data_IF_852876768663
#
_entry.id   IF_852876768663
#
_cell.length_a   1.000
_cell.length_b   1.000
_cell.length_c   1.000
_cell.angle_alpha   90.00
_cell.angle_beta   90.00
_cell.angle_gamma   90.00
#
_symmetry.space_group_name_H-M   'P 1'
#
loop_
_entity.id
_entity.type
_entity.pdbx_description
1 polymer ?
#
# COMPACT_ATOMS: atom_id res chain seq x y z
N UNK A 1 -21.27 1.52 -6.15
CA UNK A 1 -20.54 2.94 -6.77
C UNK A 1 -19.59 2.96 -6.13
N UNK A 2 -18.87 2.72 -7.35
CA UNK A 2 -16.83 3.54 -6.74
C UNK A 2 -17.09 4.46 -5.93
N UNK A 3 -15.87 4.57 -5.40
CA UNK A 3 -15.47 5.55 -4.12
C UNK A 3 -14.62 6.79 -4.92
N UNK A 4 -14.87 8.05 -4.22
CA UNK A 4 -13.95 9.58 -4.63
C UNK A 4 -12.40 9.09 -3.76
N UNK A 5 -12.78 8.58 -2.81
CA UNK A 5 -11.48 7.90 -1.90
C UNK A 5 -11.75 6.98 -1.10
N UNK A 6 -10.76 6.60 -0.54
CA UNK A 6 -10.65 5.30 0.83
C UNK A 6 -9.81 5.81 1.43
N UNK A 7 -9.71 5.62 2.42
CA UNK A 7 -8.61 5.60 3.56
C UNK A 7 -8.16 4.72 4.86
N UNK A 8 -7.02 4.51 5.17
CA UNK A 8 -6.73 3.49 5.92
C UNK A 8 -6.79 4.21 7.52
N UNK A 9 -7.71 3.13 8.33
CA UNK A 9 -8.09 3.51 9.76
C UNK A 9 -6.71 3.59 10.78
N UNK A 10 -7.03 4.24 11.94
CA UNK A 10 -6.02 3.37 12.91
C UNK A 10 -5.80 1.67 13.02
N UNK A 11 -4.60 1.68 13.11
CA UNK A 11 -4.26 0.21 13.61
C UNK A 11 -4.68 -0.10 15.35
N UNK A 12 -5.46 -1.22 15.33
CA UNK A 12 -6.12 -1.73 16.55
C UNK A 12 -5.05 -2.70 16.93
N UNK A 13 -4.09 -2.19 17.95
CA UNK A 13 -3.33 -2.94 18.55
C UNK A 13 -3.53 -4.13 19.62
N UNK A 14 -4.88 -4.38 20.43
CA UNK A 14 -5.63 -5.68 20.65
C UNK A 14 -5.55 -6.75 19.62
N UNK A 15 -6.19 -6.41 18.64
CA UNK A 15 -6.42 -7.26 17.60
C UNK A 15 -5.36 -7.19 16.24
N UNK A 16 -4.29 -6.37 16.36
CA UNK A 16 -3.39 -6.56 15.22
C UNK A 16 -3.72 -6.48 13.77
N UNK A 17 -5.21 -5.65 13.33
CA UNK A 17 -6.08 -5.41 12.35
C UNK A 17 -5.89 -3.80 12.02
N UNK A 18 -6.57 -3.62 10.64
CA UNK A 18 -6.53 -2.09 10.32
C UNK A 18 -7.87 -2.20 9.37
N UNK A 19 -8.55 -1.27 9.54
CA UNK A 19 -9.83 -1.08 8.86
C UNK A 19 -9.46 -0.38 7.61
N UNK A 20 -9.90 -0.46 6.00
CA UNK A 20 -10.14 0.59 5.16
C UNK A 20 -11.14 0.61 4.98
N UNK A 21 -11.25 2.20 4.96
CA UNK A 21 -12.95 2.78 5.06
C UNK A 21 -13.03 4.07 3.91
N UNK A 22 -14.22 3.69 3.56
CA UNK A 22 -14.82 4.50 2.12
C UNK A 22 -15.00 5.78 2.37
N UNK A 23 -15.26 6.62 1.27
CA UNK A 23 -16.24 7.67 1.40
C UNK A 23 -17.27 7.62 2.47
N UNK A 24 -17.67 8.99 3.61
CA UNK A 24 -18.55 8.88 4.29
C UNK A 24 -17.90 7.50 4.93
N UNK A 25 -17.11 7.61 6.11
CA UNK A 25 -16.73 6.99 7.28
C UNK A 25 -17.02 5.47 7.15
N UNK A 26 -17.17 4.82 5.87
CA UNK A 26 -18.12 3.46 6.03
C UNK A 26 -16.62 2.25 6.03
N UNK A 27 -16.65 1.63 6.93
CA UNK A 27 -15.77 0.43 6.96
C UNK A 27 -16.06 -0.63 5.49
N UNK A 28 -14.61 -0.74 4.88
CA UNK A 28 -15.18 -1.44 3.48
C UNK A 28 -14.76 -3.14 3.79
N UNK A 29 -13.60 -3.12 5.06
CA UNK A 29 -12.54 -4.50 5.34
C UNK A 29 -11.50 -4.27 5.90
N UNK A 30 -11.43 -5.48 7.03
CA UNK A 30 -10.74 -5.49 7.85
C UNK A 30 -9.51 -5.79 7.11
N UNK A 31 -8.08 -5.52 7.43
CA UNK A 31 -7.09 -6.18 6.93
C UNK A 31 -5.96 -6.74 8.59
N UNK A 32 -5.62 -7.58 8.85
CA UNK A 32 -4.15 -7.43 9.59
C UNK A 32 -3.33 -6.54 9.26
N UNK A 33 -2.78 -6.14 10.45
CA UNK A 33 -2.10 -4.85 10.37
C UNK A 33 -0.47 -5.29 9.44
N UNK A 34 -0.04 -6.33 9.25
CA UNK A 34 0.94 -6.68 8.68
C UNK A 34 0.86 -7.75 7.73
N UNK A 35 0.26 -7.50 6.74
CA UNK A 35 0.62 -8.78 5.40
C UNK A 35 1.75 -9.37 5.32
N UNK A 36 1.99 -10.69 5.82
CA UNK A 36 2.96 -11.45 5.41
C UNK A 36 2.87 -12.78 4.75
N UNK A 37 3.21 -13.05 3.57
CA UNK A 37 2.82 -14.13 3.05
C UNK A 37 1.22 -14.33 2.95
N UNK A 38 0.55 -15.43 2.13
CA UNK A 38 -0.82 -15.54 2.27
C UNK A 38 -1.76 -15.46 3.30
N UNK A 39 -2.81 -14.47 2.91
CA UNK A 39 -3.65 -13.91 4.12
C UNK A 39 -5.18 -13.95 3.59
N UNK A 40 -5.86 -14.80 4.29
CA UNK A 40 -7.77 -14.61 3.39
C UNK A 40 -8.30 -13.31 4.55
N UNK A 41 -9.02 -12.29 3.16
CA UNK A 41 -9.41 -10.82 4.37
C UNK A 41 -10.82 -11.40 3.54
N UNK A 42 -12.05 -10.10 3.97
CA UNK A 42 -13.28 -10.47 3.87
C UNK A 42 -13.69 -9.33 3.82
N UNK A 43 -13.51 -8.89 2.42
CA UNK A 43 -14.08 -7.56 1.66
C UNK A 43 -15.64 -7.62 1.55
N UNK A 44 -16.38 -6.89 2.39
CA UNK A 44 -18.00 -6.46 1.72
C UNK A 44 -18.80 -7.92 1.82
N UNK A 45 -18.58 -8.83 2.45
CA UNK A 45 -18.78 -10.18 2.38
C UNK A 45 -18.57 -11.02 1.05
N UNK A 46 -17.01 -10.03 0.32
CA UNK A 46 -16.45 -11.07 -0.96
C UNK A 46 -15.02 -11.71 -0.09
N UNK A 47 -14.78 -12.95 -0.12
CA UNK A 47 -13.74 -13.23 0.55
C UNK A 47 -12.47 -13.18 -0.50
N UNK A 48 -11.20 -12.74 -0.27
CA UNK A 48 -10.04 -12.36 -1.30
C UNK A 48 -9.05 -12.65 -0.32
N UNK A 49 -8.34 -13.82 -1.53
CA UNK A 49 -6.50 -14.02 -1.09
C UNK A 49 -5.56 -13.29 -1.35
N UNK A 50 -4.84 -12.91 -0.79
CA UNK A 50 -3.91 -11.71 -0.60
C UNK A 50 -2.55 -12.89 -0.28
N UNK A 51 -1.49 -12.43 -1.29
CA UNK A 51 0.03 -12.12 -1.07
C UNK A 51 0.47 -11.11 -1.40
N UNK A 52 1.55 -11.04 -0.30
CA UNK A 52 2.19 -10.10 -0.22
C UNK A 52 3.96 -10.36 0.34
N UNK A 53 4.87 -10.07 -0.73
CA UNK A 53 5.88 -10.28 -0.59
C UNK A 53 6.45 -9.08 -0.60
N UNK A 54 8.35 -8.82 -0.98
CA UNK A 54 8.92 -8.07 -1.17
C UNK A 54 8.92 -6.83 -2.32
N UNK A 55 8.65 -7.93 -3.30
CA UNK A 55 8.18 -7.31 -5.05
C UNK A 55 7.32 -7.54 -5.72
N UNK A 56 6.13 -8.25 -5.22
CA UNK A 56 5.10 -8.73 -5.69
C UNK A 56 4.07 -8.61 -4.64
N UNK A 57 2.55 -7.66 -5.22
CA UNK A 57 1.21 -8.26 -4.50
C UNK A 57 0.02 -9.03 -5.21
N UNK A 58 -0.22 -9.96 -4.89
CA UNK A 58 -1.81 -10.33 -5.71
C UNK A 58 -3.05 -10.67 -4.19
N UNK A 59 -3.76 -10.82 -5.68
CA UNK A 59 -5.38 -10.63 -4.74
C UNK A 59 -6.10 -11.77 -6.16
N UNK A 60 -6.46 -12.52 -5.44
CA UNK A 60 -7.35 -13.36 -6.36
C UNK A 60 -9.03 -13.42 -5.53
N UNK A 61 -9.94 -13.12 -6.30
CA UNK A 61 -11.02 -12.57 -5.66
C UNK A 61 -12.30 -13.40 -6.78
N UNK A 62 -12.89 -14.86 -6.01
CA UNK A 62 -13.75 -15.49 -7.21
C UNK A 62 -12.60 -15.82 -8.73
N UNK A 63 -12.72 -15.36 -9.91
CA UNK A 63 -12.35 -15.83 -10.74
C UNK A 63 -11.58 -14.49 -11.09
N UNK A 64 -11.10 -13.51 -10.75
CA UNK A 64 -10.66 -12.24 -11.07
C UNK A 64 -9.17 -12.31 -10.28
N UNK A 65 -7.95 -11.88 -10.83
CA UNK A 65 -6.61 -11.51 -10.47
C UNK A 65 -6.21 -10.34 -10.61
N UNK A 66 -5.75 -9.40 -9.30
CA UNK A 66 -5.00 -8.56 -9.59
C UNK A 66 -3.69 -8.25 -9.02
N UNK A 67 -2.64 -7.69 -9.90
CA UNK A 67 -1.45 -8.43 -9.19
C UNK A 67 -0.68 -6.67 -9.32
N UNK A 68 0.69 -6.44 -8.56
CA UNK A 68 0.97 -5.42 -8.64
C UNK A 68 2.73 -5.67 -8.51
N UNK A 69 3.30 -5.38 -9.29
CA UNK A 69 5.11 -5.71 -9.00
C UNK A 69 6.29 -4.48 -9.47
N UNK A 70 7.55 -4.83 -8.76
CA UNK A 70 8.56 -3.71 -8.25
C UNK A 70 9.22 -4.86 -9.18
N UNK A 71 10.50 -3.97 -9.62
CA UNK A 71 11.95 -4.49 -10.00
C UNK A 71 12.78 -4.83 -8.38
N UNK A 72 12.74 -4.41 -7.82
CA UNK A 72 13.57 -4.90 -6.79
C UNK A 72 12.96 -4.88 -5.29
N UNK A 73 12.53 -3.55 -5.06
CA UNK A 73 11.72 -3.83 -3.24
C UNK A 73 10.68 -2.63 -3.36
N UNK A 74 9.36 -2.61 -2.86
CA UNK A 74 8.35 -1.32 -2.37
C UNK A 74 9.41 -0.15 -2.22
N UNK A 75 9.88 -0.43 -1.08
CA UNK A 75 10.65 1.03 -0.30
C UNK A 75 11.44 2.08 -1.46
N UNK A 76 12.04 0.86 -1.79
CA UNK A 76 12.86 1.88 -3.28
C UNK A 76 12.44 2.40 -4.20
N UNK A 77 10.96 1.58 -4.99
CA UNK A 77 10.16 1.49 -5.98
C UNK A 77 9.97 3.49 -6.52
N UNK A 78 10.09 3.38 -7.38
CA UNK A 78 9.90 4.88 -8.50
C UNK A 78 8.55 4.36 -9.34
N UNK A 79 8.55 3.61 -9.47
CA UNK A 79 7.42 2.74 -10.05
C UNK A 79 6.58 1.68 -10.00
N UNK A 80 6.16 1.42 -10.26
CA UNK A 80 4.96 -0.14 -9.98
C UNK A 80 3.88 -0.75 -11.15
N UNK A 81 4.29 -1.49 -11.54
CA UNK A 81 3.51 -2.62 -13.02
C UNK A 81 2.48 -2.98 -11.91
N UNK A 82 0.66 -2.69 -12.82
CA UNK A 82 -0.18 -3.19 -12.44
C UNK A 82 -0.93 -3.91 -13.39
N UNK A 83 -1.65 -5.44 -13.25
CA UNK A 83 -2.42 -5.95 -13.62
C UNK A 83 -3.51 -6.29 -12.70
N UNK A 84 -4.68 -5.22 -13.61
CA UNK A 84 -6.25 -5.23 -13.05
C UNK A 84 -7.05 -5.88 -13.58
N UNK A 85 -6.58 -7.24 -13.27
CA UNK A 85 -7.37 -8.32 -14.12
C UNK A 85 -7.61 -8.32 -15.77
N UNK A 86 -6.21 -8.33 -15.86
CA UNK A 86 -5.90 -8.40 -17.33
C UNK A 86 -5.56 -7.31 -18.03
N UNK A 87 -6.12 -5.96 -17.10
CA UNK A 87 -6.29 -4.50 -17.38
C UNK A 87 -4.65 -3.86 -17.21
N UNK A 88 -3.88 -3.39 -18.15
CA UNK A 88 -2.59 -2.99 -17.45
C UNK A 88 -2.88 -1.41 -17.14
N UNK A 89 -1.84 -1.57 -15.92
CA UNK A 89 -2.27 -0.04 -15.45
C UNK A 89 -0.30 -0.20 -14.59
N UNK A 90 -0.26 1.21 -14.21
CA UNK A 90 1.35 1.22 -13.19
C UNK A 90 0.93 2.69 -12.30
N UNK A 91 1.70 2.37 -11.40
CA UNK A 91 1.71 3.34 -10.49
C UNK A 91 3.23 4.48 -10.65
N UNK A 92 3.14 5.80 -10.50
CA UNK A 92 4.11 6.06 -11.13
C UNK A 92 4.42 7.33 -9.69
N UNK A 93 5.69 7.25 -8.67
CA UNK A 93 6.35 7.86 -7.84
C UNK A 93 7.02 9.58 -8.23
N UNK A 94 6.18 11.05 -8.56
CA UNK A 94 6.42 11.96 -9.00
C UNK A 94 7.23 13.24 -8.01
N UNK A 95 6.81 13.19 -7.10
CA UNK A 95 7.92 14.16 -6.09
C UNK A 95 7.51 13.56 -4.51
N UNK A 96 9.07 13.47 -4.04
CA UNK A 96 9.18 12.67 -3.00
C UNK A 96 8.67 11.34 -2.18
N UNK A 97 7.26 11.51 -2.01
CA UNK A 97 6.14 10.20 -1.68
C UNK A 97 5.08 10.32 -2.31
N UNK A 98 4.72 11.78 -3.61
CA UNK A 98 3.66 11.30 -4.31
C UNK A 98 3.52 10.70 -5.49
N UNK A 99 2.26 9.74 -5.48
CA UNK A 99 1.95 8.93 -6.63
C UNK A 99 1.09 9.02 -7.21
N UNK A 100 0.62 8.82 -8.74
CA UNK A 100 -0.34 8.53 -9.07
C UNK A 100 -0.70 7.24 -9.95
N UNK A 101 -1.48 6.40 -9.57
CA UNK A 101 -2.01 5.81 -10.61
C UNK A 101 -2.58 5.98 -12.26
N UNK A 102 -1.80 5.57 -13.05
CA UNK A 102 -2.53 5.62 -14.42
C UNK A 102 -2.76 4.49 -15.51
N UNK A 103 -3.87 4.57 -16.10
CA UNK A 103 -4.20 2.80 -17.16
C UNK A 103 -2.68 3.08 -18.07
N UNK A 104 -2.97 1.97 -19.21
CA UNK A 104 -2.02 1.78 -20.03
C UNK A 104 -2.37 2.71 -21.12
N UNK A 105 -3.06 4.41 -21.04
CA UNK A 105 -2.83 5.30 -22.26
C UNK A 105 -2.58 6.55 -21.25
N UNK A 106 -1.82 5.98 -20.08
CA UNK A 106 -1.50 7.41 -19.64
C UNK A 106 -3.11 8.11 -19.03
N UNK A 107 -3.61 7.74 -18.69
CA UNK A 107 -5.11 8.39 -17.69
C UNK A 107 -4.89 7.67 -16.95
N UNK A 108 -5.08 8.94 -15.55
CA UNK A 108 -5.14 9.07 -14.47
C UNK A 108 -6.27 8.30 -13.91
N UNK A 109 -6.72 7.23 -12.80
CA UNK A 109 -6.94 6.88 -12.52
C UNK A 109 -7.43 7.04 -10.60
N UNK A 110 -6.31 7.46 -10.12
CA UNK A 110 -6.43 7.98 -8.46
C UNK A 110 -4.60 8.40 -8.29
N UNK A 111 -4.49 8.51 -7.30
CA UNK A 111 -3.39 9.12 -6.39
C UNK A 111 -3.49 8.92 -5.15
N UNK A 112 -2.12 9.20 -4.28
CA UNK A 112 -2.10 8.98 -3.13
C UNK A 112 -0.66 9.92 -2.87
N UNK A 113 -0.77 9.97 -1.50
CA UNK A 113 0.47 10.79 -0.83
C UNK A 113 1.35 10.14 0.32
N UNK A 114 2.33 10.12 0.78
CA UNK A 114 3.06 9.99 1.55
C UNK A 114 3.15 10.82 2.77
N UNK A 115 3.18 12.30 1.82
CA UNK A 115 4.53 13.41 2.38
C UNK A 115 3.68 14.17 4.02
N UNK A 116 2.33 14.26 4.13
CA UNK A 116 2.20 14.53 5.30
C UNK A 116 1.58 14.16 6.28
N UNK A 117 0.73 12.60 5.92
CA UNK A 117 -0.24 11.71 6.65
C UNK A 117 0.57 9.86 7.12
N UNK A 118 1.84 9.57 6.39
CA UNK A 118 2.53 8.72 6.68
C UNK A 118 1.11 7.54 6.54
N UNK A 119 1.77 6.30 7.16
CA UNK A 119 0.58 5.05 7.37
C UNK A 119 -0.44 5.23 7.92
N UNK A 120 -0.44 6.40 8.86
CA UNK A 120 -1.50 6.35 9.89
C UNK A 120 -2.78 7.16 9.33
N UNK A 121 -2.85 7.65 8.49
CA UNK A 121 -3.95 8.84 7.66
C UNK A 121 -3.05 8.57 6.17
N UNK A 122 -3.14 7.27 5.85
CA UNK A 122 -2.96 6.96 4.08
C UNK A 122 -4.15 7.02 3.15
N UNK A 123 -4.81 7.89 2.71
CA UNK A 123 -5.56 7.79 1.52
C UNK A 123 -5.38 7.91 0.21
N UNK A 124 -5.94 6.95 -0.33
CA UNK A 124 -5.93 7.26 -2.13
C UNK A 124 -7.47 7.51 -2.25
N UNK A 125 -6.66 8.62 -3.57
CA UNK A 125 -8.05 9.31 -4.25
C UNK A 125 -8.60 8.87 -5.62
N UNK A 126 -9.62 8.68 -5.99
CA UNK A 126 -10.05 7.75 -7.58
C UNK A 126 -10.45 9.12 -8.32
N UNK A 127 -10.71 8.88 -9.97
CA UNK A 127 -10.60 9.21 -10.60
C UNK A 127 -12.04 8.61 -11.28
N UNK A 128 -13.45 9.83 -10.93
CA UNK A 128 -14.84 9.08 -11.20
C UNK A 128 -15.01 8.18 -12.34
N UNK A 129 -15.12 7.61 -12.20
CA UNK A 129 -15.89 6.40 -13.40
C UNK A 129 -14.59 5.49 -14.19
N UNK A 130 -13.32 5.79 -13.51
CA UNK A 130 -11.92 5.32 -14.08
C UNK A 130 -11.57 3.71 -13.36
N UNK A 131 -12.21 3.66 -12.03
CA UNK A 131 -12.24 2.58 -11.37
C UNK A 131 -13.49 1.65 -11.17
N UNK A 132 -12.97 0.22 -10.75
CA UNK A 132 -14.02 -0.15 -9.91
C UNK A 132 -13.79 -0.93 -8.46
N UNK A 133 -14.90 -0.90 -7.45
CA UNK A 133 -14.62 -0.93 -5.98
C UNK A 133 -13.69 -1.80 -5.69
N UNK A 134 -13.42 -3.02 -6.48
CA UNK A 134 -12.48 -3.76 -6.17
C UNK A 134 -10.83 -3.47 -6.72
N UNK A 135 -10.88 -2.96 -7.39
CA UNK A 135 -9.74 -2.23 -8.01
C UNK A 135 -9.21 -1.02 -7.17
N UNK A 136 -10.49 -0.01 -6.54
CA UNK A 136 -9.70 0.57 -5.45
C UNK A 136 -9.09 0.15 -4.26
N UNK A 137 -9.94 -1.17 -3.82
CA UNK A 137 -9.34 -1.86 -2.76
C UNK A 137 -7.63 -2.34 -3.03
N UNK A 138 -7.75 -3.14 -4.24
CA UNK A 138 -6.46 -3.32 -4.50
C UNK A 138 -5.37 -2.49 -4.75
N UNK A 139 -5.90 -0.77 -5.06
CA UNK A 139 -4.92 0.15 -5.79
C UNK A 139 -4.77 0.62 -3.76
N UNK A 140 -5.74 0.61 -3.24
CA UNK A 140 -5.34 1.21 -1.51
C UNK A 140 -4.61 0.12 -0.85
N UNK A 141 -4.74 -1.16 -0.98
CA UNK A 141 -3.83 -2.34 -0.84
C UNK A 141 -2.66 -1.93 -1.02
N UNK A 142 -1.56 -1.26 -2.46
CA UNK A 142 -0.67 -1.24 -2.91
C UNK A 142 -0.39 0.46 -2.02
N UNK A 143 -1.22 1.27 -2.29
CA UNK A 143 -1.05 2.27 -1.38
C UNK A 143 -0.15 2.31 -0.03
N UNK A 144 -1.13 1.55 0.86
CA UNK A 144 -0.50 1.03 1.83
C UNK A 144 0.49 0.53 1.99
N UNK A 145 1.29 -0.51 1.62
CA UNK A 145 2.32 -1.39 1.24
C UNK A 145 3.13 -0.76 1.06
N UNK A 146 3.59 0.15 -0.07
CA UNK A 146 4.63 1.39 -0.40
C UNK A 146 4.33 1.99 0.72
N UNK A 147 3.80 2.82 1.56
CA UNK A 147 4.18 3.76 2.70
C UNK A 147 4.53 2.92 3.65
N UNK A 148 4.23 1.97 3.82
CA UNK A 148 4.62 0.73 5.28
C UNK A 148 6.19 0.48 4.61
N UNK A 149 6.69 0.12 3.68
CA UNK A 149 7.44 -0.52 3.27
C UNK A 149 8.62 0.90 3.19
N UNK A 150 8.27 1.93 2.83
CA UNK A 150 9.03 3.25 2.78
C UNK A 150 9.42 3.35 4.69
N UNK A 151 9.03 3.22 5.34
CA UNK A 151 8.81 3.81 6.69
C UNK A 151 9.41 2.88 7.57
N UNK A 152 9.15 1.37 7.00
CA UNK A 152 10.06 0.69 7.68
C UNK A 152 11.80 0.11 7.49
N UNK A 153 12.17 0.89 6.04
CA UNK A 153 13.50 0.98 5.77
C UNK A 153 14.08 1.43 6.72
N UNK A 154 12.96 3.14 6.58
CA UNK A 154 13.77 4.19 7.14
C UNK A 154 14.36 3.70 8.44
N UNK A 155 12.81 3.34 9.68
CA UNK A 155 13.28 2.72 10.95
C UNK A 155 14.12 2.05 10.94
N UNK A 156 15.00 1.13 10.23
CA UNK A 156 16.39 -0.04 9.91
C UNK A 156 17.61 0.83 10.02
N UNK A 157 17.55 1.74 8.84
CA UNK A 157 18.61 2.72 8.94
C UNK A 157 18.59 3.65 9.72
N UNK A 158 17.81 4.10 10.82
CA UNK A 158 17.85 4.90 12.07
C UNK A 158 18.62 3.69 12.85
N UNK A 159 18.15 2.63 13.15
CA UNK A 159 18.62 1.76 13.85
C UNK A 159 20.12 1.31 13.69
N UNK A 160 20.43 1.10 12.73
CA UNK A 160 21.78 0.79 12.15
C UNK A 160 22.73 2.22 12.48
N UNK A 161 22.12 3.07 12.43
CA UNK A 161 22.80 4.66 12.38
C UNK A 161 23.16 4.99 14.21
N UNK A 162 22.48 4.31 15.05
CA UNK A 162 22.42 4.72 16.23
C UNK A 162 23.55 3.76 16.67
N UNK A 163 23.35 2.22 16.27
CA UNK A 163 24.65 0.96 16.46
C UNK A 163 25.73 1.77 16.43
N UNK A 164 25.71 1.93 15.30
CA UNK A 164 27.16 2.42 14.75
C UNK A 164 27.51 3.63 15.51
N UNK A 165 26.94 4.99 15.92
CA UNK A 165 27.54 5.73 16.89
C UNK A 165 27.88 5.16 17.84
N UNK A 166 27.17 4.49 18.45
CA UNK A 166 27.22 3.63 19.80
C UNK A 166 28.60 3.16 19.65
N UNK A 167 28.89 2.34 18.66
CA UNK A 167 30.08 1.67 18.71
C UNK A 167 31.41 2.62 18.40
N UNK A 168 30.99 3.34 17.80
CA UNK A 168 32.41 4.35 17.66
C UNK A 168 32.35 5.27 18.85
N UNK A 169 31.51 5.69 19.47
CA UNK A 169 31.74 6.14 21.32
C UNK A 169 32.19 5.16 22.22
N UNK A 170 32.47 3.92 22.05
CA UNK A 170 32.69 2.70 23.11
C UNK A 170 34.14 3.61 22.32
N UNK A 171 34.08 2.67 21.01
CA UNK A 171 36.25 2.79 21.07
C UNK A 171 36.71 4.40 20.79
N UNK A 172 36.32 5.11 20.67
CA UNK A 172 36.62 6.41 21.10
C UNK A 172 37.30 7.02 22.61
N UNK A 173 36.22 6.45 23.42
CA UNK A 173 36.42 6.75 24.71
C UNK A 173 36.63 5.46 25.45
N UNK A 174 37.40 4.89 25.14
CA UNK A 174 38.39 3.24 25.48
C UNK A 174 39.73 3.36 25.36
#
# INVERSE_FOLDING_TARGET
MAWNYTGWGQRDSKQHTVTLIADGDTPIATFPAQLEGITQVEVQGTPWKLSQGQRNITAEVGERSFKASVEKKFSSAKEIQLDLDGRKARAICEKRSDWVYEDASGEKLGQFSGGNNGVRNSYTEFEAGKTNEQEQVFLSLISRTVLESKLSSMSVALIASLVLISLFLVLVFL
#
